data_IF_758467280859
#
_entry.id   IF_758467280859
#
_cell.length_a   1.000
_cell.length_b   1.000
_cell.length_c   1.000
_cell.angle_alpha   90.00
_cell.angle_beta   90.00
_cell.angle_gamma   90.00
#
_symmetry.space_group_name_H-M   'P 1'
#
loop_
_entity.id
_entity.type
_entity.pdbx_description
1 polymer ?
#
# COMPACT_ATOMS: atom_id res chain seq x y z
N UNK A 1 -19.69 15.73 -8.72
CA UNK A 1 -18.89 16.29 -8.66
C UNK A 1 -17.00 15.98 -7.65
N UNK A 2 -16.90 16.78 -7.05
CA UNK A 2 -16.22 16.19 -5.92
C UNK A 2 -16.15 14.78 -5.78
N UNK A 3 -17.13 14.67 -4.55
CA UNK A 3 -17.73 13.68 -4.08
C UNK A 3 -17.90 12.30 -4.64
N UNK A 4 -18.68 12.34 -6.53
CA UNK A 4 -18.52 11.77 -6.78
C UNK A 4 -17.15 10.89 -7.37
N UNK A 5 -16.18 12.01 -7.88
CA UNK A 5 -14.84 11.56 -8.19
C UNK A 5 -14.46 10.72 -6.96
N UNK A 6 -14.55 11.12 -5.82
CA UNK A 6 -13.52 10.76 -5.04
C UNK A 6 -14.28 8.91 -4.69
N UNK A 7 -15.59 8.86 -4.82
CA UNK A 7 -16.39 7.42 -4.86
C UNK A 7 -15.80 6.96 -5.86
N UNK A 8 -15.64 7.34 -7.00
CA UNK A 8 -15.31 6.50 -8.36
C UNK A 8 -14.14 6.16 -8.12
N UNK A 9 -12.95 6.91 -7.44
CA UNK A 9 -11.60 6.31 -7.26
C UNK A 9 -11.43 5.57 -6.16
N UNK A 10 -12.21 5.63 -5.22
CA UNK A 10 -12.35 4.67 -4.12
C UNK A 10 -12.97 3.47 -4.13
N UNK A 11 -13.98 3.09 -5.39
CA UNK A 11 -14.56 2.00 -5.99
C UNK A 11 -13.54 1.37 -6.88
N UNK A 12 -12.62 2.70 -7.61
CA UNK A 12 -11.47 1.32 -8.47
C UNK A 12 -10.52 1.35 -7.63
N UNK A 13 -10.33 1.84 -6.49
CA UNK A 13 -9.12 1.27 -5.39
C UNK A 13 -9.44 0.12 -4.47
N UNK A 14 -11.02 -0.25 -4.49
CA UNK A 14 -11.39 -1.86 -4.02
C UNK A 14 -11.21 -2.74 -5.12
N UNK A 15 -11.59 -2.41 -6.00
CA UNK A 15 -11.92 -3.57 -7.37
C UNK A 15 -10.35 -3.78 -7.78
N UNK A 16 -9.30 -3.11 -7.68
CA UNK A 16 -8.20 -3.45 -7.70
C UNK A 16 -7.43 -3.96 -6.70
N UNK A 17 -8.01 -3.89 -5.08
CA UNK A 17 -7.67 -4.49 -4.23
C UNK A 17 -8.07 -6.27 -4.32
N UNK A 18 -9.32 -6.07 -4.85
CA UNK A 18 -9.56 -7.68 -4.78
C UNK A 18 -9.35 -8.98 -5.66
N UNK A 19 -8.06 -8.31 -6.99
CA UNK A 19 -7.57 -8.98 -7.26
C UNK A 19 -6.00 -9.30 -6.62
N UNK A 20 -5.33 -7.65 -6.06
CA UNK A 20 -3.89 -7.62 -6.05
C UNK A 20 -3.50 -7.48 -4.10
N UNK A 21 -4.78 -7.07 -3.51
CA UNK A 21 -4.54 -7.28 -2.25
C UNK A 21 -5.08 -8.41 -1.68
N UNK A 22 -3.75 -9.27 -0.90
CA UNK A 22 -3.90 -10.22 0.15
C UNK A 22 -3.99 -10.03 2.08
N UNK A 23 -4.95 -10.11 3.11
CA UNK A 23 -4.71 -9.50 4.07
C UNK A 23 -4.73 -10.96 4.86
N UNK A 24 -3.72 -11.63 5.33
CA UNK A 24 -3.90 -12.85 6.48
C UNK A 24 -4.02 -11.91 7.41
N UNK A 25 -4.08 -12.90 8.31
CA UNK A 25 -4.85 -12.65 9.85
C UNK A 25 -3.69 -12.20 10.50
N UNK A 26 -2.30 -12.10 10.61
CA UNK A 26 -1.48 -11.57 11.56
C UNK A 26 -0.54 -10.58 11.59
N UNK A 27 -1.55 -9.45 10.59
CA UNK A 27 -1.07 -7.97 11.13
C UNK A 27 -0.52 -7.89 9.72
N UNK A 28 -0.47 -8.72 8.65
CA UNK A 28 0.37 -8.43 7.46
C UNK A 28 -0.29 -8.64 6.34
N UNK A 29 -0.15 -7.36 5.05
CA UNK A 29 -0.83 -7.66 4.28
C UNK A 29 0.12 -7.35 2.83
N UNK A 30 -0.80 -7.85 1.85
CA UNK A 30 0.51 -8.01 0.76
C UNK A 30 -0.13 -7.29 -0.37
N UNK A 31 0.63 -6.50 -1.48
CA UNK A 31 -0.06 -6.02 -2.65
C UNK A 31 1.27 -6.65 -4.02
N UNK A 32 -0.09 -7.61 -4.66
CA UNK A 32 0.83 -8.07 -6.23
C UNK A 32 1.08 -6.69 -6.89
N UNK A 33 2.37 -6.37 -7.09
CA UNK A 33 3.06 -5.06 -8.17
C UNK A 33 2.76 -5.94 -10.08
N UNK A 34 2.56 -6.99 -9.94
CA UNK A 34 2.39 -7.37 -11.14
C UNK A 34 3.64 -7.72 -12.01
N UNK A 35 3.12 -8.07 -13.05
CA UNK A 35 4.62 -8.21 -14.25
C UNK A 35 4.98 -7.09 -15.53
N UNK A 36 5.50 -7.14 -16.37
CA UNK A 36 5.44 -5.62 -17.40
C UNK A 36 4.16 -5.67 -18.16
N UNK A 37 3.27 -6.26 -18.54
CA UNK A 37 1.98 -6.31 -18.80
C UNK A 37 0.82 -6.05 -17.76
N UNK A 38 0.98 -5.96 -16.80
CA UNK A 38 -0.39 -5.91 -15.94
C UNK A 38 0.09 -5.17 -14.86
N UNK A 39 1.47 -4.76 -14.75
CA UNK A 39 2.32 -4.39 -13.68
C UNK A 39 1.30 -2.92 -13.47
N UNK A 40 1.87 -2.56 -11.59
CA UNK A 40 0.50 -1.74 -10.64
C UNK A 40 0.71 0.27 -11.05
N UNK A 41 2.10 0.15 -11.92
CA UNK A 41 2.00 1.15 -12.47
C UNK A 41 1.44 1.74 -13.21
N UNK A 42 0.18 1.01 -14.28
CA UNK A 42 -0.54 1.10 -15.16
C UNK A 42 -1.91 2.04 -14.64
N UNK A 43 -2.03 1.45 -13.14
CA UNK A 43 -3.09 2.85 -12.35
C UNK A 43 -2.61 3.49 -12.08
N UNK A 44 -3.25 4.22 -11.91
CA UNK A 44 -3.15 6.08 -11.98
C UNK A 44 -2.75 6.03 -10.33
N UNK A 45 -1.65 7.29 -10.27
CA UNK A 45 -1.21 7.29 -8.67
C UNK A 45 -2.45 7.44 -7.89
N UNK A 46 -3.54 8.10 -7.91
CA UNK A 46 -4.93 8.32 -7.17
C UNK A 46 -5.58 7.12 -6.92
N UNK A 47 -5.32 6.30 -7.67
CA UNK A 47 -5.80 4.48 -7.38
C UNK A 47 -5.10 4.04 -6.40
N UNK A 48 -3.66 4.02 -6.52
CA UNK A 48 -2.26 3.63 -5.99
C UNK A 48 -2.28 4.18 -4.60
N UNK A 49 -2.63 5.08 -4.21
CA UNK A 49 -2.54 5.24 -2.87
C UNK A 49 -3.50 5.15 -2.22
N UNK A 50 -4.53 5.02 -2.94
CA UNK A 50 -5.87 4.32 -2.02
C UNK A 50 -5.42 3.45 -1.61
N UNK A 51 -5.06 2.24 -2.38
CA UNK A 51 -4.73 0.66 -2.47
C UNK A 51 -4.32 0.59 -1.07
N UNK A 52 -2.84 1.37 -1.24
CA UNK A 52 -1.63 0.96 -0.17
C UNK A 52 -2.69 1.64 1.42
N UNK A 53 -3.56 2.68 0.99
CA UNK A 53 -3.90 2.92 2.30
C UNK A 53 -5.34 1.64 2.82
N UNK A 54 -5.76 1.34 1.80
CA UNK A 54 -6.55 -0.26 1.89
C UNK A 54 -5.40 -1.38 3.08
N UNK A 55 -4.97 -1.67 2.23
CA UNK A 55 -3.46 -2.49 2.81
C UNK A 55 -3.16 -1.92 4.23
N UNK A 56 -2.68 -1.03 4.61
CA UNK A 56 -1.97 -0.48 5.84
C UNK A 56 -3.52 -0.62 6.93
N UNK A 57 -4.87 -0.64 6.90
CA UNK A 57 -5.49 -0.33 7.45
C UNK A 57 -5.85 -2.24 7.56
N UNK A 58 -5.88 -2.78 6.70
CA UNK A 58 -5.86 -4.43 6.31
C UNK A 58 -4.76 -5.11 7.50
N UNK A 59 -3.72 -4.58 7.62
CA UNK A 59 -2.59 -4.90 8.29
C UNK A 59 -3.02 -4.53 9.78
N UNK A 60 -3.52 -3.28 10.03
CA UNK A 60 -3.80 -3.13 11.33
C UNK A 60 -3.46 -2.16 11.88
N UNK A 61 -2.94 -0.81 11.10
CA UNK A 61 -2.08 0.23 11.00
C UNK A 61 -3.79 1.89 11.64
N UNK A 62 -4.09 2.13 12.47
CA UNK A 62 -5.04 3.20 13.02
C UNK A 62 -5.13 4.11 11.80
N UNK A 63 -6.88 4.25 11.72
CA UNK A 63 -7.71 4.84 10.81
C UNK A 63 -6.83 6.28 10.96
N UNK A 64 -6.75 7.17 10.03
CA UNK A 64 -6.26 8.82 10.33
C UNK A 64 -4.80 8.70 10.66
N UNK A 65 -3.96 7.92 11.12
CA UNK A 65 -2.76 7.80 11.31
C UNK A 65 -1.95 8.51 10.19
N UNK A 66 -2.43 8.08 8.70
CA UNK A 66 -2.06 7.99 7.73
C UNK A 66 -2.46 9.44 6.92
N UNK A 67 -1.30 10.39 6.10
CA UNK A 67 -1.38 11.34 5.75
C UNK A 67 -0.76 10.91 4.15
N UNK A 68 -0.71 11.77 3.17
CA UNK A 68 -0.50 12.08 2.31
C UNK A 68 1.02 11.94 1.68
N UNK A 69 1.88 12.14 2.45
CA UNK A 69 3.22 11.73 2.68
C UNK A 69 3.57 10.47 2.90
N UNK A 70 2.97 9.78 3.34
CA UNK A 70 3.28 8.38 4.18
C UNK A 70 3.01 7.70 2.73
N UNK A 71 2.24 7.86 2.02
CA UNK A 71 1.61 7.24 1.17
C UNK A 71 2.36 7.38 -0.17
N UNK A 72 2.80 8.57 -0.19
CA UNK A 72 3.94 9.08 -1.64
C UNK A 72 4.76 8.33 -0.99
N UNK A 73 5.59 8.25 0.22
CA UNK A 73 6.78 7.69 0.63
C UNK A 73 6.70 5.61 -0.23
N UNK A 74 5.35 5.23 0.05
CA UNK A 74 5.27 4.09 -0.31
C UNK A 74 5.05 3.87 -1.73
N UNK A 75 4.45 4.60 -2.52
CA UNK A 75 4.73 4.57 -3.67
C UNK A 75 6.00 4.66 -4.40
N UNK A 76 7.09 5.25 -3.94
CA UNK A 76 8.49 5.24 -4.23
C UNK A 76 8.81 3.78 -4.72
N UNK A 77 8.67 2.86 -3.84
CA UNK A 77 8.48 0.97 -3.78
C UNK A 77 8.29 0.68 -5.31
N UNK A 78 7.16 1.02 -6.06
CA UNK A 78 6.68 1.07 -7.24
C UNK A 78 7.34 1.96 -8.32
N UNK A 79 7.30 3.28 -8.22
CA UNK A 79 7.40 4.34 -9.32
C UNK A 79 9.06 4.67 -9.26
N UNK A 80 9.99 4.50 -8.30
CA UNK A 80 11.26 4.84 -7.60
C UNK A 80 11.75 3.89 -7.33
N UNK A 81 11.76 2.39 -7.72
CA UNK A 81 12.33 1.12 -7.25
C UNK A 81 14.12 1.43 -7.74
N UNK A 82 14.89 0.83 -6.51
CA UNK A 82 16.24 1.02 -6.48
C UNK A 82 16.54 0.22 -5.32
N UNK A 83 15.91 -0.69 -5.07
CA UNK A 83 16.22 -2.13 -4.10
C UNK A 83 16.55 -1.03 -2.66
N UNK A 84 15.51 -0.19 -1.97
CA UNK A 84 16.36 0.74 -1.06
C UNK A 84 15.04 -0.46 0.00
N UNK A 85 15.52 -0.21 1.45
CA UNK A 85 14.85 -0.90 2.31
C UNK A 85 13.76 -0.76 2.93
N UNK A 86 13.07 -1.13 3.62
CA UNK A 86 11.92 -1.23 4.25
C UNK A 86 12.17 0.55 5.36
N UNK A 87 10.46 0.86 4.58
CA UNK A 87 10.24 1.95 5.65
C UNK A 87 9.16 2.18 6.38
N UNK A 88 9.24 2.51 7.65
CA UNK A 88 8.50 2.49 8.67
C UNK A 88 7.26 3.37 8.71
N UNK A 89 6.00 3.10 8.96
CA UNK A 89 4.86 4.04 8.61
C UNK A 89 4.05 3.74 10.32
N UNK A 90 2.96 4.54 10.37
CA UNK A 90 2.15 4.72 11.44
C UNK A 90 1.79 3.65 12.23
N UNK A 91 0.99 3.07 13.00
CA UNK A 91 0.89 2.03 13.83
C UNK A 91 2.01 0.95 14.06
N UNK A 92 3.17 1.26 13.91
CA UNK A 92 3.87 0.55 14.42
C UNK A 92 4.48 -1.00 13.19
N UNK A 93 3.79 -0.24 11.86
CA UNK A 93 4.30 -0.87 10.59
C UNK A 93 5.07 -0.61 10.16
N UNK A 94 5.98 -1.50 9.10
CA UNK A 94 6.67 -1.48 8.18
C UNK A 94 6.46 -1.53 6.69
N UNK A 95 7.13 -1.40 5.69
CA UNK A 95 6.13 -1.69 4.56
C UNK A 95 8.05 -1.82 3.79
N UNK A 96 7.81 -2.90 2.77
CA UNK A 96 9.05 -3.13 2.22
C UNK A 96 8.48 -3.88 0.91
N UNK A 97 9.24 -3.64 -0.19
CA UNK A 97 9.63 -4.51 -1.54
C UNK A 97 10.19 -5.70 -1.66
N UNK A 98 9.41 -6.72 -1.68
CA UNK A 98 10.23 -8.35 -1.77
C UNK A 98 9.99 -8.80 -3.34
N UNK A 99 10.56 -8.60 -4.42
CA UNK A 99 10.67 -9.30 -5.70
C UNK A 99 9.24 -8.29 -6.55
N UNK A 100 7.82 -9.09 -6.59
CA UNK A 100 7.17 -8.44 -7.48
C UNK A 100 5.83 -8.11 -5.81
N UNK A 101 5.82 -7.95 -5.22
CA UNK A 101 5.45 -7.81 -3.79
C UNK A 101 5.87 -6.44 -2.85
N UNK A 102 4.39 -5.69 -2.76
CA UNK A 102 4.87 -4.95 -1.63
C UNK A 102 4.28 -5.72 0.07
N UNK A 103 4.65 -5.85 0.69
CA UNK A 103 4.33 -5.98 1.94
C UNK A 103 4.09 -5.23 2.99
N UNK A 104 3.57 -5.01 3.75
CA UNK A 104 3.13 -4.25 4.83
C UNK A 104 3.11 -5.15 5.95
N UNK A 105 4.22 -5.30 7.62
CA UNK A 105 4.09 -6.46 8.43
C UNK A 105 3.98 -5.40 9.50
N UNK A 106 4.07 -6.11 11.21
CA UNK A 106 4.40 -5.08 12.20
C UNK A 106 5.93 -4.73 12.24
N UNK A 107 6.32 -4.10 12.64
CA UNK A 107 7.32 -3.49 12.95
C UNK A 107 7.91 -4.03 13.60
N UNK A 108 9.63 -4.58 14.24
CA UNK A 108 10.20 -4.46 15.59
C UNK A 108 10.16 -4.04 16.61
N UNK A 109 9.66 -3.81 18.00
CA UNK A 109 9.82 -3.10 18.68
C UNK A 109 11.36 -2.32 18.63
N UNK A 110 11.29 -0.86 18.84
CA UNK A 110 12.61 -0.30 18.66
C UNK A 110 13.47 -0.87 19.75
N UNK A 111 14.81 -0.75 19.98
CA UNK A 111 15.31 -1.21 21.41
C UNK A 111 15.35 -2.94 21.46
N UNK A 112 15.54 -3.70 20.81
CA UNK A 112 14.66 -4.91 20.80
C UNK A 112 16.10 -5.38 19.84
#
# INVERSE_FOLDING_TARGET
LLHSDNAALDQWAAAVAEHRLVAPQDGTATIALGGKSDSLLTTPLAVRTRLYRLALLAAGCPPGSLNAAHLASIDRFVSDWRGQGPTRVPGDREVARRHDKLVFYPALPLGQ
#
